data_IF_923228383961
#
_entry.id   IF_923228383961
#
_cell.length_a   1.000
_cell.length_b   1.000
_cell.length_c   1.000
_cell.angle_alpha   90.00
_cell.angle_beta   90.00
_cell.angle_gamma   90.00
#
_symmetry.space_group_name_H-M   'P 1'
#
loop_
_entity.id
_entity.type
_entity.pdbx_description
1 polymer ?
#
# COMPACT_ATOMS: atom_id res chain seq x y z
N UNK A 1 -7.86 15.90 -5.29
CA UNK A 1 -6.89 15.70 -4.47
C UNK A 1 -5.71 16.08 -4.74
N UNK A 2 -4.51 15.52 -6.09
CA UNK A 2 -2.98 16.11 -6.35
C UNK A 2 -3.48 17.48 -6.77
N UNK A 3 -4.03 17.83 -7.57
CA UNK A 3 -4.20 19.35 -7.78
C UNK A 3 -4.83 20.26 -6.58
N UNK A 4 -5.27 19.74 -5.88
CA UNK A 4 -5.38 20.58 -4.32
C UNK A 4 -4.45 20.43 -3.13
N UNK A 5 -3.84 19.47 -3.82
CA UNK A 5 -2.57 19.41 -2.88
C UNK A 5 -1.22 20.13 -3.43
N UNK A 6 -1.23 20.39 -4.05
CA UNK A 6 -0.07 20.97 -5.40
C UNK A 6 -0.78 22.81 -4.97
N UNK A 7 -1.66 23.02 -5.06
CA UNK A 7 -2.00 23.94 -4.12
C UNK A 7 -1.83 24.73 -3.19
N UNK A 8 -2.08 23.43 -2.23
CA UNK A 8 -1.74 23.75 -1.19
C UNK A 8 -0.08 23.82 -0.60
N UNK A 9 0.60 23.00 -1.18
CA UNK A 9 1.76 23.14 -1.39
C UNK A 9 2.93 24.66 -1.68
N UNK A 10 2.03 24.97 -3.00
CA UNK A 10 2.69 26.78 -3.44
C UNK A 10 2.92 27.03 -2.69
N UNK A 11 1.35 27.24 -1.48
CA UNK A 11 1.22 28.75 -0.76
C UNK A 11 2.31 28.22 0.60
N UNK A 12 2.94 27.24 0.40
CA UNK A 12 4.95 26.84 0.94
C UNK A 12 6.17 26.91 0.12
N UNK A 13 5.56 26.73 -0.99
CA UNK A 13 6.63 27.16 -1.57
C UNK A 13 7.08 25.92 -2.30
N UNK A 14 6.66 24.77 -1.62
CA UNK A 14 6.72 23.50 -1.29
C UNK A 14 6.32 23.13 -3.22
N UNK A 15 7.10 22.59 -4.30
CA UNK A 15 7.25 21.81 -5.76
C UNK A 15 6.61 20.48 -5.43
N UNK A 16 5.40 20.16 -6.10
CA UNK A 16 4.90 18.27 -6.31
C UNK A 16 5.57 18.32 -7.80
N UNK A 17 6.39 17.91 -7.52
CA UNK A 17 7.15 17.45 -9.00
C UNK A 17 6.73 16.16 -9.78
N UNK A 18 5.79 15.31 -8.91
CA UNK A 18 5.11 14.18 -9.63
C UNK A 18 4.88 13.21 -9.01
N UNK A 19 3.95 12.23 -8.98
CA UNK A 19 3.61 11.03 -8.68
C UNK A 19 4.88 9.36 -9.17
N UNK A 20 5.17 8.91 -8.02
CA UNK A 20 6.28 7.91 -9.20
C UNK A 20 5.56 6.63 -9.18
N UNK A 21 4.13 6.43 -9.18
CA UNK A 21 3.37 5.57 -10.40
C UNK A 21 2.46 4.39 -9.50
N UNK A 22 2.81 4.56 -7.84
CA UNK A 22 2.67 3.36 -7.03
C UNK A 22 2.08 4.38 -6.00
N UNK A 23 0.58 3.50 -5.45
CA UNK A 23 0.40 3.96 -4.19
C UNK A 23 0.72 2.82 -2.97
N UNK A 24 1.31 3.68 -1.67
CA UNK A 24 1.42 2.69 -0.84
C UNK A 24 0.05 2.51 0.45
N UNK A 25 -1.02 2.61 0.34
CA UNK A 25 -2.10 2.79 0.46
C UNK A 25 -2.51 1.47 1.66
N UNK A 26 -3.32 1.77 2.79
CA UNK A 26 -3.86 0.73 3.48
C UNK A 26 -4.93 -0.06 2.54
N UNK A 27 -4.98 -1.53 2.79
CA UNK A 27 -5.69 -2.15 1.98
C UNK A 27 -6.47 -3.57 2.82
N UNK A 28 -7.86 -4.07 2.47
CA UNK A 28 -7.75 -5.61 3.24
C UNK A 28 -7.28 -6.77 2.47
N UNK A 29 -6.58 -7.27 2.95
CA UNK A 29 -5.98 -8.08 2.52
C UNK A 29 -6.04 -9.63 3.05
N UNK A 30 -6.85 -10.81 2.10
CA UNK A 30 -7.28 -12.11 2.52
C UNK A 30 -6.49 -13.46 1.67
N UNK A 31 -6.14 -14.60 2.04
CA UNK A 31 -5.90 -15.40 0.94
C UNK A 31 -6.15 -15.78 -0.72
N UNK A 32 -5.91 -16.03 -1.37
CA UNK A 32 -6.21 -15.96 -2.77
C UNK A 32 -7.22 -17.29 -2.90
N UNK A 33 -6.86 -18.38 -2.43
CA UNK A 33 -7.66 -19.44 -2.77
C UNK A 33 -9.00 -19.27 -1.57
N UNK A 34 -8.91 -18.24 -0.70
CA UNK A 34 -10.29 -18.13 0.32
C UNK A 34 -11.24 -16.93 -0.11
N UNK A 35 -10.52 -15.87 -0.58
CA UNK A 35 -10.93 -15.13 -1.83
C UNK A 35 -11.80 -15.43 -2.63
N UNK A 36 -11.06 -16.34 -3.64
CA UNK A 36 -11.67 -17.38 -4.74
C UNK A 36 -13.23 -17.97 -4.19
N UNK A 37 -13.17 -18.77 -3.65
CA UNK A 37 -13.86 -19.72 -2.95
C UNK A 37 -15.07 -19.25 -2.33
N UNK A 38 -15.04 -18.28 -1.51
CA UNK A 38 -15.96 -17.18 -1.11
C UNK A 38 -16.61 -16.17 -2.16
N UNK A 39 -16.07 -15.80 -3.43
CA UNK A 39 -16.08 -14.89 -4.53
C UNK A 39 -16.03 -13.79 -3.85
N UNK A 40 -14.78 -13.40 -3.28
CA UNK A 40 -14.81 -12.03 -2.74
C UNK A 40 -13.47 -11.57 -3.49
N UNK A 41 -14.00 -10.12 -3.94
CA UNK A 41 -12.99 -9.58 -4.92
C UNK A 41 -12.58 -7.76 -4.53
N UNK A 42 -14.29 -7.65 -3.88
CA UNK A 42 -13.88 -6.38 -3.57
C UNK A 42 -14.77 -6.50 -1.90
N UNK A 43 -14.36 -5.18 -1.27
CA UNK A 43 -14.51 -5.00 0.04
C UNK A 43 -16.01 -4.88 -0.08
N UNK A 44 -17.03 -4.60 -0.85
CA UNK A 44 -18.27 -5.01 -1.00
C UNK A 44 -18.65 -6.22 -1.02
N UNK A 45 -17.62 -7.02 -1.29
CA UNK A 45 -18.52 -8.61 -1.75
C UNK A 45 -17.91 -9.33 -0.11
N UNK A 46 -16.88 -8.73 0.66
CA UNK A 46 -16.31 -8.56 1.49
C UNK A 46 -17.57 -8.62 3.02
N UNK A 47 -18.28 -7.43 2.44
CA UNK A 47 -19.35 -6.85 3.68
C UNK A 47 -20.26 -8.20 3.86
N UNK A 48 -20.93 -9.08 2.86
CA UNK A 48 -21.48 -10.17 3.17
C UNK A 48 -21.22 -11.48 3.78
N UNK A 49 -20.01 -11.41 3.93
CA UNK A 49 -19.43 -12.48 4.70
C UNK A 49 -18.55 -11.76 5.89
N UNK A 50 -18.47 -11.01 6.52
CA UNK A 50 -17.66 -10.41 7.81
C UNK A 50 -18.21 -10.88 8.93
N UNK A 51 -19.40 -10.90 9.04
CA UNK A 51 -19.85 -11.57 10.52
C UNK A 51 -19.68 -12.46 10.61
N UNK A 52 -19.15 -13.80 9.67
CA UNK A 52 -18.54 -14.64 9.83
C UNK A 52 -16.91 -15.07 9.67
N UNK A 53 -16.37 -13.80 9.51
CA UNK A 53 -14.85 -13.94 8.85
C UNK A 53 -14.66 -13.01 10.18
N UNK A 54 -13.13 -13.38 10.77
CA UNK A 54 -12.06 -12.18 11.35
C UNK A 54 -11.30 -11.70 10.60
N UNK A 55 -10.89 -10.56 11.56
CA UNK A 55 -9.95 -9.52 10.61
C UNK A 55 -8.87 -9.37 12.08
N UNK A 56 -7.62 -8.89 11.19
CA UNK A 56 -6.44 -8.76 12.54
C UNK A 56 -5.45 -7.49 11.82
N UNK A 57 -5.74 -6.35 12.75
CA UNK A 57 -4.91 -5.27 12.20
C UNK A 57 -3.38 -4.79 13.64
N UNK A 58 -2.95 -3.62 12.91
CA UNK A 58 -2.33 -3.11 14.19
C UNK A 58 -2.97 -2.05 14.88
N UNK A 59 -2.74 -1.81 16.20
CA UNK A 59 -3.94 -1.31 17.21
C UNK A 59 -4.02 0.17 16.27
N UNK A 60 -2.65 0.79 15.64
CA UNK A 60 -2.57 2.56 15.06
C UNK A 60 -3.78 2.20 14.04
N UNK A 61 -4.23 1.14 13.03
CA UNK A 61 -4.75 1.23 12.04
C UNK A 61 -6.14 0.68 12.49
N UNK A 62 -7.04 -0.18 13.86
CA UNK A 62 -8.08 0.46 14.03
C UNK A 62 -8.59 1.73 14.96
N UNK A 63 -7.27 2.67 15.34
CA UNK A 63 -7.38 3.78 15.85
C UNK A 63 -7.63 5.14 14.96
N UNK A 64 -7.59 4.43 13.38
CA UNK A 64 -7.04 5.38 12.34
C UNK A 64 -8.68 5.60 11.39
N UNK A 65 -9.05 6.66 10.62
CA UNK A 65 -9.88 7.77 10.43
C UNK A 65 -10.25 6.64 9.22
N UNK A 66 -9.38 5.93 8.39
CA UNK A 66 -8.95 5.25 7.51
C UNK A 66 -10.17 4.01 7.76
N UNK A 67 -9.89 3.06 8.91
CA UNK A 67 -10.87 2.03 9.60
C UNK A 67 -12.34 2.81 9.66
N UNK A 68 -12.38 4.05 10.18
CA UNK A 68 -13.70 4.10 10.68
C UNK A 68 -14.41 4.35 9.27
N UNK A 69 -13.55 5.17 8.35
CA UNK A 69 -14.31 5.05 6.63
C UNK A 69 -14.52 3.67 6.19
N UNK A 70 -14.10 2.98 6.05
CA UNK A 70 -14.33 1.75 5.48
C UNK A 70 -15.82 0.87 6.27
N UNK A 71 -15.44 1.00 7.64
CA UNK A 71 -16.79 0.73 8.66
C UNK A 71 -17.95 0.97 8.06
N UNK A 72 -17.90 2.84 8.00
CA UNK A 72 -19.35 3.43 7.59
C UNK A 72 -19.27 3.16 6.36
N UNK A 73 -18.72 3.07 5.38
CA UNK A 73 -18.59 2.87 4.07
C UNK A 73 -19.51 1.76 3.11
N UNK A 74 -18.61 0.67 3.99
CA UNK A 74 -19.54 -0.71 3.60
C UNK A 74 -20.38 -1.42 4.69
N UNK A 75 -20.51 -0.72 6.10
CA UNK A 75 -21.18 -1.75 7.20
C UNK A 75 -20.26 -2.62 7.78
N UNK A 76 -18.56 -3.00 7.70
CA UNK A 76 -18.05 -4.44 8.12
C UNK A 76 -18.33 -4.28 9.58
N UNK A 77 -18.99 -5.42 9.38
CA UNK A 77 -19.18 -6.09 11.01
C UNK A 77 -18.42 -7.57 10.83
N UNK A 78 -17.25 -7.96 11.63
CA UNK A 78 -16.45 -8.60 11.40
C UNK A 78 -17.13 -9.23 13.11
N UNK A 79 -17.01 -11.28 13.27
CA UNK A 79 -17.06 -11.63 14.02
C UNK A 79 -16.38 -11.41 15.21
N UNK A 80 -14.81 -11.34 14.94
CA UNK A 80 -14.17 -11.07 15.61
C UNK A 80 -12.78 -10.27 15.05
N UNK A 81 -12.24 -9.48 15.73
CA UNK A 81 -11.26 -8.44 15.81
C UNK A 81 -10.13 -8.73 16.52
N UNK A 82 -9.05 -8.54 16.19
CA UNK A 82 -8.00 -8.63 16.78
C UNK A 82 -6.76 -7.92 16.40
N UNK A 83 -5.88 -7.71 17.52
CA UNK A 83 -4.47 -6.64 17.48
C UNK A 83 -3.76 -7.90 17.42
N UNK A 84 -2.93 -7.55 16.24
CA UNK A 84 -1.84 -7.90 16.14
C UNK A 84 -0.87 -7.08 15.73
N UNK A 85 0.33 -7.56 15.73
CA UNK A 85 1.64 -6.94 15.75
C UNK A 85 2.18 -6.92 14.03
N UNK A 86 2.55 -6.27 13.13
CA UNK A 86 2.93 -6.20 11.77
C UNK A 86 3.67 -7.41 11.05
N UNK A 87 4.18 -7.46 11.99
CA UNK A 87 5.44 -8.63 11.11
C UNK A 87 5.07 -10.10 11.73
N UNK A 88 4.03 -10.05 12.40
CA UNK A 88 2.88 -11.72 12.46
C UNK A 88 1.70 -11.51 11.40
N UNK A 89 1.04 -10.38 10.95
CA UNK A 89 -0.15 -10.41 10.75
C UNK A 89 -0.32 -11.22 8.95
N UNK A 90 0.88 -11.11 8.51
CA UNK A 90 1.11 -11.97 6.98
C UNK A 90 0.74 -13.11 7.10
N UNK A 91 1.64 -13.98 7.89
CA UNK A 91 1.78 -14.80 8.37
C UNK A 91 0.60 -15.77 8.81
N UNK A 92 0.10 -14.95 9.44
CA UNK A 92 -1.50 -15.51 10.11
C UNK A 92 -2.32 -15.86 9.36
N UNK A 93 -2.81 -14.46 8.34
CA UNK A 93 -3.80 -14.50 7.47
C UNK A 93 -3.25 -15.47 6.23
N UNK A 94 -1.95 -16.31 5.97
CA UNK A 94 -1.21 -16.94 5.25
C UNK A 94 -1.62 -18.44 5.56
N UNK A 95 -1.71 -18.58 6.88
CA UNK A 95 -1.99 -19.96 7.44
C UNK A 95 -3.37 -20.11 8.16
N UNK A 96 -4.26 -18.88 7.66
CA UNK A 96 -5.60 -19.30 8.24
C UNK A 96 -6.05 -18.71 9.79
N UNK A 97 -4.89 -19.18 10.40
CA UNK A 97 -5.31 -18.32 12.11
C UNK A 97 -6.14 -16.98 12.09
N UNK A 98 -6.15 -15.80 11.07
CA UNK A 98 -7.21 -15.08 10.67
C UNK A 98 -7.79 -15.07 9.28
N UNK A 99 -8.34 -14.24 9.05
CA UNK A 99 -9.08 -14.65 7.25
C UNK A 99 -8.91 -13.34 6.69
N UNK A 100 -8.90 -12.44 7.17
CA UNK A 100 -8.57 -10.58 6.82
C UNK A 100 -7.37 -10.46 7.09
N UNK A 101 -6.58 -9.00 7.04
CA UNK A 101 -6.02 -8.50 7.60
C UNK A 101 -5.89 -7.08 7.03
N UNK A 102 -5.32 -5.96 7.51
CA UNK A 102 -5.42 -4.60 7.24
C UNK A 102 -3.90 -4.60 6.65
N UNK A 103 -3.29 -4.50 5.67
CA UNK A 103 -2.03 -4.81 5.18
C UNK A 103 -2.07 -3.21 4.09
N UNK A 104 -0.74 -3.75 3.21
CA UNK A 104 -0.49 -1.88 2.86
C UNK A 104 -0.43 -2.57 1.32
N UNK A 105 -0.93 -2.50 0.15
CA UNK A 105 -0.99 -2.08 -0.96
C UNK A 105 0.55 -2.69 -2.02
N UNK A 106 1.70 -1.93 -0.86
CA UNK A 106 3.17 -2.59 -1.59
C UNK A 106 3.89 -3.52 -0.49
N UNK A 107 3.08 -4.07 -0.02
CA UNK A 107 3.34 -4.80 1.01
C UNK A 107 4.17 -6.17 -0.45
N UNK A 108 5.22 -6.59 -0.05
CA UNK A 108 5.92 -7.40 -0.77
C UNK A 108 5.39 -8.99 -0.22
N UNK A 109 5.47 -9.30 0.78
CA UNK A 109 4.80 -10.56 1.49
C UNK A 109 3.35 -10.63 0.84
N UNK A 110 2.60 -10.44 0.31
CA UNK A 110 1.29 -10.77 -0.03
C UNK A 110 1.60 -11.19 -1.62
N UNK A 111 2.72 -11.55 -2.30
CA UNK A 111 3.16 -11.78 -3.58
C UNK A 111 3.60 -13.42 -2.88
N UNK A 112 4.64 -13.37 -1.92
CA UNK A 112 5.16 -14.40 -1.33
C UNK A 112 4.24 -15.71 -1.02
N UNK A 113 3.01 -14.89 0.02
CA UNK A 113 1.99 -15.52 0.80
C UNK A 113 0.92 -16.10 -0.58
N UNK A 114 1.24 -15.49 -1.56
CA UNK A 114 -0.18 -15.41 -2.35
C UNK A 114 -1.59 -15.08 -1.47
N UNK A 115 -1.07 -13.85 -0.97
CA UNK A 115 -2.55 -13.17 -0.80
C UNK A 115 -2.77 -11.88 -2.08
N UNK A 116 -4.14 -11.73 -1.90
CA UNK A 116 -4.89 -10.54 -2.63
C UNK A 116 -5.58 -9.35 -1.43
N UNK A 117 -5.15 -8.11 -2.09
CA UNK A 117 -5.65 -6.84 -1.88
C UNK A 117 -7.12 -6.78 -2.28
N UNK A 118 -8.26 -6.60 -1.95
CA UNK A 118 -9.74 -6.49 -1.80
C UNK A 118 -9.67 -4.75 -2.87
N UNK A 119 -10.46 -4.90 -3.34
CA UNK A 119 -10.54 -4.15 -4.46
C UNK A 119 -12.07 -2.73 -3.38
N UNK A 120 -11.56 -1.36 -3.52
CA UNK A 120 -12.29 -0.09 -3.07
C UNK A 120 -13.06 0.54 -3.62
N UNK A 121 -14.09 -0.15 -4.14
CA UNK A 121 -15.35 0.73 -5.10
C UNK A 121 -15.82 2.06 -4.74
N UNK A 122 -15.59 2.03 -3.48
CA UNK A 122 -16.40 3.40 -2.77
C UNK A 122 -15.24 4.28 -2.79
N UNK A 123 -14.12 3.29 -2.65
CA UNK A 123 -12.85 4.99 -2.53
C UNK A 123 -12.69 5.48 -1.31
N UNK A 124 -13.14 4.65 -0.20
CA UNK A 124 -13.49 5.28 1.20
C UNK A 124 -11.94 5.01 1.95
N UNK A 125 -11.22 4.11 1.44
CA UNK A 125 -9.48 4.46 1.59
C UNK A 125 -9.13 5.71 0.92
N UNK A 126 -8.35 6.65 1.53
CA UNK A 126 -7.77 7.64 0.85
C UNK A 126 -6.53 7.07 -0.21
N UNK A 127 -6.35 7.55 -1.10
CA UNK A 127 -5.34 7.66 -1.98
C UNK A 127 -3.97 7.73 -1.23
N UNK A 128 -2.79 7.17 -1.65
CA UNK A 128 -1.52 7.27 -0.96
C UNK A 128 -0.62 7.12 -2.03
N UNK A 129 -0.63 7.79 -3.12
CA UNK A 129 0.44 7.78 -3.91
C UNK A 129 2.07 8.39 -3.53
N UNK A 130 2.71 7.65 -3.79
CA UNK A 130 4.35 8.26 -3.53
C UNK A 130 4.66 9.38 -4.27
N UNK A 131 4.43 10.42 -3.80
CA UNK A 131 4.75 12.07 -4.74
C UNK A 131 6.26 12.37 -4.53
N UNK A 132 6.91 12.91 -5.17
CA UNK A 132 8.04 13.38 -5.31
C UNK A 132 7.80 15.10 -4.70
N UNK A 133 8.45 15.55 -3.59
CA UNK A 133 8.49 16.92 -2.98
C UNK A 133 9.33 17.63 -3.64
N UNK A 134 9.98 18.45 -3.74
CA UNK A 134 11.38 19.74 -3.56
C UNK A 134 10.73 20.72 -2.55
N UNK A 135 12.27 20.84 -1.93
CA UNK A 135 12.00 22.26 -0.84
C UNK A 135 12.11 22.95 -1.59
N UNK A 136 11.75 24.39 -1.08
CA UNK A 136 11.77 25.75 -2.08
C UNK A 136 13.33 26.31 -2.37
N UNK A 137 14.04 25.68 -1.59
CA UNK A 137 15.45 26.09 -2.00
C UNK A 137 16.03 24.92 -3.45
N UNK A 138 15.33 24.29 -3.62
CA UNK A 138 15.76 23.25 -4.67
C UNK A 138 14.81 23.68 -5.79
N UNK A 139 13.76 24.25 -5.58
CA UNK A 139 12.89 24.20 -6.80
C UNK A 139 13.29 24.18 -8.22
N UNK A 140 14.50 25.29 -8.28
CA UNK A 140 14.72 25.60 -9.75
C UNK A 140 16.22 24.93 -9.76
N UNK A 141 16.40 24.21 -9.11
CA UNK A 141 17.79 23.00 -8.93
C UNK A 141 17.65 21.90 -10.54
N UNK A 142 17.50 22.50 -11.87
CA UNK A 142 18.02 22.15 -12.93
C UNK A 142 17.88 20.13 -12.67
N UNK A 143 19.92 20.53 -12.40
CA UNK A 143 20.31 19.19 -12.70
C UNK A 143 19.34 17.93 -11.72
N UNK A 144 19.15 18.49 -10.71
CA UNK A 144 18.20 17.75 -9.39
C UNK A 144 16.98 16.78 -9.91
N UNK A 145 16.64 18.00 -11.02
CA UNK A 145 14.74 17.91 -11.58
C UNK A 145 14.97 17.03 -12.44
N UNK A 146 16.06 16.97 -13.40
CA UNK A 146 16.65 16.22 -14.49
C UNK A 146 16.88 14.25 -13.92
N UNK A 147 17.56 14.60 -13.18
CA UNK A 147 17.93 13.40 -12.32
C UNK A 147 16.44 12.51 -11.59
N UNK A 148 15.94 13.39 -11.53
CA UNK A 148 14.36 12.98 -10.78
C UNK A 148 12.94 12.39 -11.85
N UNK A 149 13.24 13.40 -12.77
CA UNK A 149 12.05 12.92 -13.32
C UNK A 149 11.77 11.90 -14.39
N UNK A 150 13.03 10.98 -14.48
CA UNK A 150 13.04 9.74 -15.08
C UNK A 150 12.11 8.60 -14.13
N UNK A 151 11.74 8.94 -12.98
CA UNK A 151 11.22 8.48 -11.80
C UNK A 151 9.67 8.16 -12.13
N UNK A 152 9.22 9.42 -12.71
CA UNK A 152 8.06 9.59 -12.85
C UNK A 152 6.68 9.03 -13.00
N UNK A 153 6.05 8.48 -12.47
CA UNK A 153 5.28 7.24 -13.32
C UNK A 153 5.45 5.98 -13.84
N UNK A 154 6.58 5.58 -12.97
CA UNK A 154 7.69 4.52 -13.89
C UNK A 154 7.57 3.21 -12.51
N UNK A 155 6.80 3.76 -11.75
CA UNK A 155 7.28 2.66 -10.60
C UNK A 155 6.06 2.14 -10.23
N UNK A 156 5.69 1.02 -10.83
CA UNK A 156 3.91 0.08 -10.95
C UNK A 156 4.05 -0.35 -9.37
N UNK A 157 3.77 -0.92 -9.18
CA UNK A 157 2.66 -1.75 -7.56
C UNK A 157 3.44 -2.89 -7.85
N UNK A 158 3.51 -3.90 -8.50
CA UNK A 158 4.08 -4.78 -8.81
C UNK A 158 5.74 -4.86 -8.32
N UNK A 159 6.03 -4.54 -9.35
CA UNK A 159 6.99 -3.68 -9.22
C UNK A 159 7.85 -2.89 -7.88
N UNK A 160 7.43 -2.48 -7.29
CA UNK A 160 7.36 -1.64 -5.78
C UNK A 160 6.83 -2.96 -4.32
N UNK A 161 6.32 -3.57 -4.28
CA UNK A 161 6.26 -4.93 -4.32
C UNK A 161 7.59 -5.70 -4.04
N UNK A 162 8.21 -6.04 -5.27
CA UNK A 162 8.96 -6.68 -5.31
C UNK A 162 10.40 -6.13 -4.58
N UNK A 163 10.63 -4.56 -4.67
CA UNK A 163 11.48 -3.78 -4.11
C UNK A 163 11.18 -3.89 -2.77
N UNK A 164 10.28 -3.81 -2.48
CA UNK A 164 10.05 -3.88 -0.85
C UNK A 164 10.36 -5.10 -0.27
N UNK A 165 9.77 -6.46 -0.86
CA UNK A 165 10.63 -7.33 -0.51
C UNK A 165 12.55 -8.03 -0.42
N UNK A 166 12.83 -7.89 -1.70
CA UNK A 166 14.40 -7.32 -1.54
C UNK A 166 14.69 -6.80 -0.27
N UNK A 167 14.02 -5.96 0.70
CA UNK A 167 14.47 -4.87 1.27
C UNK A 167 13.99 -5.30 2.78
N UNK A 168 13.57 -6.18 2.89
CA UNK A 168 12.34 -6.73 4.22
C UNK A 168 12.82 -8.43 4.42
N UNK A 169 13.37 -9.09 3.89
CA UNK A 169 13.87 -10.10 3.92
C UNK A 169 15.01 -10.45 5.29
N UNK A 170 14.69 -11.55 5.89
CA UNK A 170 15.43 -11.59 7.30
C UNK A 170 16.75 -12.28 7.37
N UNK A 171 16.57 -12.53 5.99
CA UNK A 171 18.54 -11.92 5.15
C UNK A 171 18.59 -10.96 4.44
N UNK A 172 18.98 -9.17 5.44
CA UNK A 172 19.07 -8.49 4.33
C UNK A 172 20.01 -8.85 2.77
N UNK A 173 19.58 -9.46 2.17
CA UNK A 173 20.23 -10.24 0.24
C UNK A 173 20.94 -8.84 -0.69
N UNK A 174 20.17 -7.60 -0.21
CA UNK A 174 20.50 -6.50 -0.48
C UNK A 174 20.53 -5.14 -0.03
N UNK A 175 21.77 -4.82 0.32
CA UNK A 175 21.60 -2.99 1.01
C UNK A 175 20.49 -2.22 0.33
N UNK A 176 20.14 -1.15 0.98
CA UNK A 176 19.25 -0.46 -0.05
C UNK A 176 19.90 0.49 -1.30
N UNK A 177 21.20 0.53 -1.36
CA UNK A 177 21.70 0.85 -2.76
C UNK A 177 22.08 -0.29 -3.81
N UNK A 178 21.72 -1.21 -3.52
CA UNK A 178 21.70 -2.50 -4.34
C UNK A 178 19.99 -2.58 -4.81
N UNK A 179 19.02 -2.91 -3.78
CA UNK A 179 17.59 -2.36 -4.28
C UNK A 179 17.21 -1.13 -4.99
N UNK A 180 17.90 0.21 -4.76
CA UNK A 180 17.54 0.80 -5.60
C UNK A 180 18.42 0.84 -6.94
N UNK A 181 19.48 0.04 -6.95
CA UNK A 181 20.47 -0.23 -8.27
C UNK A 181 19.02 -1.21 -9.30
N UNK A 182 18.95 -2.36 -8.35
CA UNK A 182 17.82 -3.48 -9.04
C UNK A 182 16.72 -2.40 -9.85
N UNK A 183 15.73 -1.51 -8.93
CA UNK A 183 14.48 -1.01 -9.21
C UNK A 183 14.91 -0.34 -10.79
N UNK A 184 15.92 0.61 -10.37
CA UNK A 184 16.77 1.71 -11.62
C UNK A 184 16.38 1.20 -12.68
N UNK A 185 17.51 -0.74 -12.80
CA UNK A 185 17.71 -1.32 -13.69
C UNK A 185 15.50 -1.69 -14.39
N UNK A 186 15.27 -1.97 -13.47
CA UNK A 186 13.34 -2.40 -13.73
C UNK A 186 12.96 -1.26 -14.80
N UNK A 187 12.82 -0.06 -13.91
CA UNK A 187 12.01 1.14 -14.56
C UNK A 187 12.33 1.70 -15.95
N UNK A 188 13.87 2.03 -15.88
CA UNK A 188 14.89 2.18 -16.75
C UNK A 188 14.73 1.95 -18.09
N UNK A 189 14.33 0.43 -17.89
CA UNK A 189 14.17 -0.58 -19.24
C UNK A 189 15.53 -1.20 -19.78
N UNK A 190 16.56 -1.17 -19.14
CA UNK A 190 17.72 -1.67 -19.50
C UNK A 190 17.98 -3.14 -19.05
#
# INVERSE_FOLDING_TARGET
LLAELKEILAKQDITLLGALGFENAYALVMPRQRADALGIHSITDLAAHAPTLSIAADYEFFSRPEWAALHSAYGLSFRTQRQMQPDFMYAAVASGNVDVIAGYTSEGRIKEYDLVTLADPKQAIPPYDAVLLLAPRRAHDAALQEALKPLLGRIDIATMREANLRASGSNANSPPGAVARWLWQRISGQ
#
